data_IF_343885327512
#
_entry.id   IF_343885327512
#
_cell.length_a   1.000
_cell.length_b   1.000
_cell.length_c   1.000
_cell.angle_alpha   90.00
_cell.angle_beta   90.00
_cell.angle_gamma   90.00
#
_symmetry.space_group_name_H-M   'P 1'
#
loop_
_entity.id
_entity.type
_entity.pdbx_description
1 polymer ?
#
# COMPACT_ATOMS: atom_id res chain seq x y z
N UNK A 1 -21.89 -3.36 15.42
CA UNK A 1 -20.52 -2.60 16.50
C UNK A 1 -19.90 -2.60 15.24
N UNK A 2 -18.81 -1.74 15.40
CA UNK A 2 -17.82 -1.33 14.29
C UNK A 2 -16.56 -2.26 15.18
N UNK A 3 -15.39 -2.98 14.36
CA UNK A 3 -14.13 -3.42 15.14
C UNK A 3 -13.64 -2.41 16.10
N UNK A 4 -13.69 -2.82 17.12
CA UNK A 4 -12.43 -1.77 17.91
C UNK A 4 -10.95 -1.83 17.02
N UNK A 5 -10.69 -0.61 16.83
CA UNK A 5 -9.61 -0.50 15.71
C UNK A 5 -8.57 -0.10 16.59
N UNK A 6 -7.24 -0.09 16.79
CA UNK A 6 -6.48 0.07 18.04
C UNK A 6 -6.26 1.92 17.15
N UNK A 7 -6.03 2.70 17.96
CA UNK A 7 -6.12 3.93 17.77
C UNK A 7 -4.52 4.47 16.84
N UNK A 8 -3.77 3.66 17.38
CA UNK A 8 -2.50 3.39 16.28
C UNK A 8 -2.68 3.51 14.88
N UNK A 9 -3.32 2.34 14.79
CA UNK A 9 -3.73 2.05 13.30
C UNK A 9 -4.04 2.89 12.17
N UNK A 10 -3.51 3.29 11.36
CA UNK A 10 -4.10 3.86 9.83
C UNK A 10 -3.78 3.39 9.00
N UNK A 11 -4.78 3.35 7.94
CA UNK A 11 -5.21 2.78 6.84
C UNK A 11 -5.05 3.41 5.56
N UNK A 12 -4.63 3.33 5.14
CA UNK A 12 -4.05 4.02 3.72
C UNK A 12 -4.75 3.54 2.41
N UNK A 13 -5.49 3.89 1.69
CA UNK A 13 -5.74 3.28 0.08
C UNK A 13 -5.11 3.92 -1.22
N UNK A 14 -4.69 3.16 -1.54
CA UNK A 14 -4.16 3.75 -2.98
C UNK A 14 -4.55 3.28 -4.18
N UNK A 15 -4.13 3.66 -5.52
CA UNK A 15 -4.86 2.86 -6.80
C UNK A 15 -3.15 2.99 -7.46
N UNK A 16 -2.98 1.93 -7.79
CA UNK A 16 -2.09 1.86 -8.76
C UNK A 16 -2.08 1.47 -10.03
N UNK A 17 -1.51 1.57 -10.94
CA UNK A 17 -1.84 1.26 -12.69
C UNK A 17 -0.44 0.51 -12.91
N UNK A 18 -0.72 0.10 -13.71
CA UNK A 18 0.40 -0.86 -14.59
C UNK A 18 0.60 -2.21 -13.86
N UNK A 19 -0.19 -2.30 -13.24
CA UNK A 19 -0.02 -4.09 -12.67
C UNK A 19 -0.91 -4.94 -13.72
N UNK A 20 0.06 -5.93 -14.11
CA UNK A 20 -1.03 -6.59 -15.03
C UNK A 20 -0.63 -8.48 -14.89
N UNK A 21 -0.16 -8.47 -13.87
CA UNK A 21 0.48 -9.83 -12.75
C UNK A 21 0.46 -9.81 -11.75
N UNK A 22 0.80 -11.18 -10.71
CA UNK A 22 0.93 -11.26 -9.67
C UNK A 22 1.82 -10.89 -9.19
N UNK A 23 3.47 -11.12 -10.20
CA UNK A 23 4.61 -10.58 -10.09
C UNK A 23 4.43 -9.27 -9.52
N UNK A 24 4.16 -8.53 -10.11
CA UNK A 24 3.54 -7.10 -9.90
C UNK A 24 3.12 -6.48 -8.56
N UNK A 25 2.42 -7.41 -8.18
CA UNK A 25 1.78 -7.35 -6.69
C UNK A 25 2.53 -6.80 -6.17
N UNK A 26 3.02 -8.51 -5.77
CA UNK A 26 4.71 -8.79 -4.78
C UNK A 26 5.59 -7.83 -4.98
N UNK A 27 5.62 -7.27 -5.99
CA UNK A 27 6.79 -6.13 -6.47
C UNK A 27 6.49 -4.77 -5.33
N UNK A 28 5.10 -4.17 -5.70
CA UNK A 28 4.30 -3.69 -4.73
C UNK A 28 4.23 -3.71 -3.57
N UNK A 29 3.78 -4.61 -2.80
CA UNK A 29 3.86 -5.37 -1.47
C UNK A 29 4.98 -4.73 -0.91
N UNK A 30 6.22 -5.36 -1.57
CA UNK A 30 7.44 -5.74 -0.92
C UNK A 30 8.01 -4.10 -0.59
N UNK A 31 7.66 -3.29 -1.81
CA UNK A 31 8.41 -1.54 -2.11
C UNK A 31 7.61 -0.80 -0.79
N UNK A 32 6.40 -1.07 -0.86
CA UNK A 32 5.77 -0.48 -0.02
C UNK A 32 5.55 -0.82 1.95
N UNK A 33 6.20 -2.35 1.59
CA UNK A 33 6.17 -3.01 3.16
C UNK A 33 7.58 -3.06 3.59
N UNK A 34 8.48 -2.23 2.89
CA UNK A 34 9.57 -1.09 3.64
C UNK A 34 9.30 -0.07 4.10
N UNK A 35 8.36 0.04 3.83
CA UNK A 35 8.40 1.85 4.78
C UNK A 35 8.18 1.40 5.94
N UNK A 36 8.75 2.69 6.86
CA UNK A 36 8.89 2.59 8.01
C UNK A 36 7.13 2.25 8.77
N UNK A 37 7.04 1.89 10.08
CA UNK A 37 5.78 1.59 10.48
C UNK A 37 4.87 0.96 9.59
N UNK A 38 4.52 0.17 8.27
CA UNK A 38 3.93 -0.70 8.00
C UNK A 38 3.91 -2.00 8.54
N UNK A 39 2.72 -2.38 8.24
CA UNK A 39 2.35 -3.80 9.26
C UNK A 39 1.85 -4.39 8.54
N UNK A 40 1.04 -4.41 7.17
CA UNK A 40 0.55 -4.90 6.53
C UNK A 40 0.06 -4.95 5.21
N UNK A 41 -0.08 -4.61 4.08
CA UNK A 41 -0.08 -4.27 2.33
C UNK A 41 -1.30 -5.52 1.93
N UNK A 42 -2.16 -5.16 1.21
CA UNK A 42 -3.49 -5.83 0.59
C UNK A 42 -2.92 -5.57 -0.83
N UNK A 43 -3.13 -5.92 -1.57
CA UNK A 43 -3.36 -5.64 -3.42
C UNK A 43 -4.15 -6.18 -3.98
N UNK A 44 -4.91 -5.96 -4.57
CA UNK A 44 -6.25 -6.47 -5.42
C UNK A 44 -5.84 -6.00 -6.72
N UNK A 45 -5.08 -6.85 -7.26
CA UNK A 45 -4.72 -7.07 -9.16
C UNK A 45 -5.74 -6.62 -9.85
N UNK A 46 -7.03 -6.57 -9.51
CA UNK A 46 -8.00 -6.63 -10.67
C UNK A 46 -8.44 -5.16 -10.67
N UNK A 47 -7.96 -4.56 -9.78
CA UNK A 47 -8.59 -3.04 -9.86
C UNK A 47 -7.80 -2.02 -9.77
N UNK A 48 -6.17 -2.77 -9.15
CA UNK A 48 -5.25 -1.76 -8.73
C UNK A 48 -5.35 -1.20 -7.40
N UNK A 49 -6.23 -1.79 -6.55
CA UNK A 49 -6.25 -0.65 -5.14
C UNK A 49 -5.17 -1.50 -4.33
N UNK A 50 -4.71 -0.50 -3.59
CA UNK A 50 -3.34 -1.12 -2.27
C UNK A 50 -4.53 -0.94 -0.76
N UNK A 51 -4.39 -1.44 -0.04
CA UNK A 51 -4.89 -1.62 1.29
C UNK A 51 -3.38 -1.19 2.53
N UNK A 52 -3.05 -0.15 2.66
CA UNK A 52 -1.91 -0.25 3.64
C UNK A 52 -2.49 -0.06 5.08
N UNK A 53 -2.22 -0.88 5.82
CA UNK A 53 -2.23 -0.92 7.28
C UNK A 53 -0.79 -0.45 7.89
N UNK A 54 -0.95 0.98 9.11
CA UNK A 54 0.11 1.24 9.23
C UNK A 54 0.26 1.34 10.65
N UNK A 55 1.25 1.24 12.19
CA UNK A 55 0.87 1.64 12.90
C UNK A 55 0.86 3.35 13.36
N UNK A 56 1.48 4.01 11.95
CA UNK A 56 1.54 5.23 12.17
C UNK A 56 1.29 6.17 10.81
N UNK A 57 0.44 6.94 10.72
CA UNK A 57 0.27 7.72 9.06
C UNK A 57 1.30 7.90 8.57
N UNK A 58 1.17 7.38 6.81
CA UNK A 58 2.31 7.20 6.44
C UNK A 58 2.18 8.58 5.28
N UNK A 59 3.31 9.37 5.46
CA UNK A 59 3.59 10.62 4.21
C UNK A 59 2.98 9.80 2.75
N UNK A 60 2.13 10.18 2.19
CA UNK A 60 1.60 10.36 0.77
C UNK A 60 2.29 10.38 -0.26
N UNK A 61 4.12 10.84 0.11
CA UNK A 61 4.92 10.93 -0.60
C UNK A 61 6.14 9.59 -0.91
N UNK A 62 5.89 9.41 0.46
CA UNK A 62 6.36 7.91 0.60
C UNK A 62 6.07 6.77 0.25
N UNK A 63 4.77 6.71 -0.27
CA UNK A 63 3.57 5.80 -0.43
C UNK A 63 4.17 5.88 -1.99
N UNK A 64 4.03 7.09 -2.45
CA UNK A 64 3.99 7.56 -4.35
C UNK A 64 5.59 7.13 -4.49
N UNK A 65 6.30 7.08 -3.27
CA UNK A 65 8.12 6.94 -3.72
C UNK A 65 7.79 4.94 -4.25
N UNK A 66 7.52 4.43 -2.74
CA UNK A 66 7.49 2.92 -2.61
C UNK A 66 7.07 2.39 -4.41
N UNK A 67 5.94 2.88 -4.72
CA UNK A 67 5.14 2.44 -5.60
C UNK A 67 6.21 3.09 -7.39
N UNK A 68 6.65 4.08 -7.00
CA UNK A 68 7.33 4.74 -8.00
C UNK A 68 8.56 3.55 -7.92
N UNK A 69 9.40 3.51 -6.99
CA UNK A 69 10.71 2.39 -6.71
C UNK A 69 10.18 0.84 -7.81
N UNK A 70 8.88 0.50 -7.66
CA UNK A 70 8.57 -0.85 -8.37
C UNK A 70 8.41 -0.61 -9.52
N UNK A 71 8.00 0.43 -10.15
CA UNK A 71 7.93 0.86 -11.83
C UNK A 71 6.79 1.14 -12.02
N UNK A 72 5.82 1.38 -11.03
CA UNK A 72 4.63 1.84 -10.89
C UNK A 72 4.38 3.31 -10.92
N UNK A 73 2.73 3.45 -10.81
CA UNK A 73 2.43 4.59 -10.31
C UNK A 73 1.51 4.95 -10.03
N UNK A 74 1.11 5.75 -9.03
CA UNK A 74 -0.57 6.41 -8.51
C UNK A 74 -1.58 6.78 -9.48
N UNK A 75 -2.94 6.90 -9.19
CA UNK A 75 -3.44 7.10 -10.24
C UNK A 75 -4.22 8.52 -9.15
#
# INVERSE_FOLDING_TARGET
>A
MPDPQPESQTVTRVTVTGMTCAHCVASVSEEIGELVGVEDVDVVLETGEVTITSGAPLDPADVEAAVAEAGYALV
#
